data_IF_852196105517
#
_entry.id   IF_852196105517
#
_cell.length_a   1.000
_cell.length_b   1.000
_cell.length_c   1.000
_cell.angle_alpha   90.00
_cell.angle_beta   90.00
_cell.angle_gamma   90.00
#
_symmetry.space_group_name_H-M   'P 1'
#
loop_
_entity.id
_entity.type
_entity.pdbx_description
1 polymer ?
#
# COMPACT_ATOMS: atom_id res chain seq x y z
N UNK A 1 -23.60 -16.50 -2.70
CA UNK A 1 -23.33 -17.20 -3.99
C UNK A 1 -21.56 -17.09 -4.06
N UNK A 2 -21.10 -18.57 -3.80
CA UNK A 2 -19.40 -18.43 -4.41
C UNK A 2 -19.38 -18.90 -5.62
N UNK A 3 -18.64 -18.08 -6.34
CA UNK A 3 -18.97 -19.05 -7.93
C UNK A 3 -17.69 -19.39 -7.85
N UNK A 4 -17.90 -20.55 -9.00
CA UNK A 4 -17.08 -21.77 -9.08
C UNK A 4 -15.79 -21.00 -9.78
N UNK A 5 -14.89 -21.51 -9.52
CA UNK A 5 -13.63 -20.71 -10.76
C UNK A 5 -12.67 -22.01 -11.12
N UNK A 6 -12.23 -22.40 -12.14
CA UNK A 6 -11.10 -23.25 -12.76
C UNK A 6 -9.73 -22.36 -12.29
N UNK A 7 -8.73 -22.99 -11.79
CA UNK A 7 -7.12 -22.93 -11.43
C UNK A 7 -6.57 -23.52 -12.99
N UNK A 8 -5.53 -23.02 -13.14
CA UNK A 8 -4.69 -23.95 -14.13
C UNK A 8 -3.79 -24.40 -13.13
N UNK A 9 -3.02 -26.20 -13.38
CA UNK A 9 -2.53 -27.24 -13.65
C UNK A 9 -1.62 -26.59 -12.34
N UNK A 10 -0.33 -25.51 -11.93
CA UNK A 10 0.39 -25.41 -11.72
C UNK A 10 -0.25 -24.73 -10.00
N UNK A 11 -1.48 -23.93 -10.80
CA UNK A 11 -1.95 -23.29 -9.38
C UNK A 11 -2.57 -23.95 -8.16
N UNK A 12 -3.10 -24.97 -9.14
CA UNK A 12 -4.25 -26.46 -8.08
C UNK A 12 -3.16 -26.77 -7.53
N UNK A 13 -1.75 -27.70 -8.08
CA UNK A 13 -0.74 -27.87 -7.23
C UNK A 13 -0.06 -27.16 -6.30
N UNK A 14 -0.07 -26.04 -6.51
CA UNK A 14 0.26 -24.78 -4.88
C UNK A 14 -0.59 -25.02 -4.44
N UNK A 15 -1.90 -24.40 -4.40
CA UNK A 15 -3.07 -24.48 -3.25
C UNK A 15 -2.80 -26.08 -2.63
N UNK A 16 -3.05 -27.21 -3.51
CA UNK A 16 -2.74 -28.67 -2.89
C UNK A 16 -1.86 -28.45 -2.03
N UNK A 17 -0.80 -28.27 -2.19
CA UNK A 17 0.52 -28.22 -1.10
C UNK A 17 0.54 -27.47 0.11
N UNK A 18 -0.19 -26.15 0.30
CA UNK A 18 -0.21 -25.61 1.06
C UNK A 18 -1.40 -26.35 1.84
N UNK A 19 -2.43 -26.82 1.43
CA UNK A 19 -3.02 -27.71 2.62
C UNK A 19 -2.55 -28.52 3.45
N UNK A 20 -1.74 -29.64 2.22
CA UNK A 20 -1.38 -30.55 2.77
C UNK A 20 -0.18 -30.88 3.67
N UNK A 21 0.68 -29.51 3.95
CA UNK A 21 1.70 -28.78 4.38
C UNK A 21 0.95 -28.46 5.53
N UNK A 22 -0.39 -27.91 5.62
CA UNK A 22 -1.45 -27.60 6.96
C UNK A 22 -1.19 -26.61 7.24
N UNK A 23 -0.02 -25.37 6.42
CA UNK A 23 -0.35 -24.16 6.61
C UNK A 23 -2.14 -23.19 6.45
N UNK A 24 -2.58 -23.95 5.63
CA UNK A 24 -4.36 -23.86 5.33
C UNK A 24 -4.93 -24.62 5.65
N UNK A 25 -6.52 -24.49 6.36
CA UNK A 25 -7.50 -25.62 6.43
C UNK A 25 -7.97 -26.07 5.09
N UNK A 26 -7.95 -25.35 3.90
CA UNK A 26 -8.78 -25.70 2.82
C UNK A 26 -8.49 -24.46 1.81
N UNK A 27 -8.92 -24.80 0.25
CA UNK A 27 -8.27 -24.31 -0.97
C UNK A 27 -8.76 -22.44 -0.66
N UNK A 28 -10.08 -22.77 0.30
CA UNK A 28 -10.82 -21.73 0.03
C UNK A 28 -10.26 -20.69 1.33
N UNK A 29 -9.55 -21.03 1.92
CA UNK A 29 -8.83 -19.93 2.81
C UNK A 29 -7.67 -19.78 1.88
N UNK A 30 -6.73 -20.67 1.34
CA UNK A 30 -5.83 -19.90 0.10
C UNK A 30 -6.37 -18.88 -0.74
N UNK A 31 -7.20 -19.21 -1.04
CA UNK A 31 -8.11 -17.84 -2.08
C UNK A 31 -8.09 -16.78 -1.54
N UNK A 32 -9.12 -16.69 -0.07
CA UNK A 32 -9.48 -15.63 0.44
C UNK A 32 -8.41 -14.55 1.07
N UNK A 33 -7.21 -15.70 1.66
CA UNK A 33 -5.98 -14.81 1.86
C UNK A 33 -4.88 -14.27 0.75
N UNK A 34 -5.07 -15.06 -0.59
CA UNK A 34 -4.80 -14.45 -2.00
C UNK A 34 -5.24 -12.96 -2.13
N UNK A 35 -6.94 -13.08 -2.30
CA UNK A 35 -7.61 -12.03 -2.77
C UNK A 35 -7.10 -11.00 -1.68
N UNK A 36 -7.04 -11.06 0.06
CA UNK A 36 -6.63 -10.12 0.46
C UNK A 36 -5.47 -9.51 0.24
N UNK A 37 -4.53 -10.18 -0.34
CA UNK A 37 -2.93 -9.63 -0.44
C UNK A 37 -3.26 -8.81 -1.67
N UNK A 38 -3.86 -9.06 -2.51
CA UNK A 38 -4.14 -9.11 -3.83
C UNK A 38 -4.66 -7.19 -3.73
N UNK A 39 -5.79 -6.93 -3.01
CA UNK A 39 -6.50 -6.11 -2.08
C UNK A 39 -5.49 -4.53 -1.76
N UNK A 40 -4.76 -5.54 -0.90
CA UNK A 40 -3.98 -4.83 -0.69
C UNK A 40 -2.92 -4.45 -1.15
N UNK A 41 -2.21 -4.72 -2.34
CA UNK A 41 -1.39 -4.55 -3.10
C UNK A 41 -2.26 -3.54 -4.11
N UNK A 42 -3.23 -3.27 -4.49
CA UNK A 42 -4.03 -2.63 -4.97
C UNK A 42 -4.06 -1.16 -4.52
N UNK A 43 -4.50 -1.30 -3.23
CA UNK A 43 -4.95 -0.30 -2.32
C UNK A 43 -3.65 0.58 -2.11
N UNK A 44 -2.40 0.46 -2.09
CA UNK A 44 -1.21 1.11 -1.94
C UNK A 44 -0.99 1.52 -3.51
N UNK A 45 -1.21 0.69 -4.66
CA UNK A 45 -0.86 1.15 -5.81
C UNK A 45 -2.05 2.41 -6.23
N UNK A 46 -3.27 2.20 -5.52
CA UNK A 46 -4.13 3.31 -6.04
C UNK A 46 -3.47 4.58 -4.92
N UNK A 47 -3.16 4.32 -3.73
CA UNK A 47 -2.65 5.24 -3.08
C UNK A 47 -1.49 6.23 -3.22
N UNK A 48 -0.60 5.04 -3.87
CA UNK A 48 0.58 5.72 -4.79
C UNK A 48 0.39 6.47 -6.34
N UNK A 49 -0.64 6.15 -6.51
CA UNK A 49 -1.21 6.99 -7.97
C UNK A 49 -1.80 8.37 -7.59
N UNK A 50 -2.34 8.22 -6.52
CA UNK A 50 -2.83 9.57 -5.45
C UNK A 50 -1.95 10.67 -5.18
N UNK A 51 -0.82 9.93 -4.39
CA UNK A 51 0.05 10.93 -4.22
C UNK A 51 0.76 11.63 -5.14
N UNK A 52 0.94 10.83 -6.32
CA UNK A 52 1.86 11.17 -7.69
C UNK A 52 0.98 12.66 -7.99
N UNK A 53 -0.56 12.09 -8.41
CA UNK A 53 -0.95 13.01 -8.61
C UNK A 53 -1.77 14.50 -7.63
N UNK A 54 -1.24 14.21 -6.19
CA UNK A 54 -1.26 15.31 -5.23
C UNK A 54 -0.25 16.46 -6.06
N UNK A 55 1.06 15.71 -6.08
CA UNK A 55 2.29 16.05 -6.46
C UNK A 55 2.50 17.36 -7.70
N UNK A 56 1.86 16.45 -8.31
CA UNK A 56 1.77 17.38 -9.85
C UNK A 56 0.99 18.40 -9.84
N UNK A 57 -0.24 18.27 -8.98
CA UNK A 57 -1.59 19.22 -9.32
C UNK A 57 -0.72 20.16 -8.09
N UNK A 58 0.51 19.99 -7.18
CA UNK A 58 0.74 20.94 -6.48
C UNK A 58 1.76 22.61 -6.83
N UNK A 59 1.84 22.23 -7.86
CA UNK A 59 2.56 23.45 -8.95
C UNK A 59 3.92 23.07 -9.40
N UNK A 60 4.46 24.34 -10.12
CA UNK A 60 5.68 23.65 -10.51
C UNK A 60 6.80 23.38 -9.64
N UNK A 61 7.70 22.96 -9.82
CA UNK A 61 8.98 22.40 -8.84
C UNK A 61 9.53 23.93 -8.69
N UNK A 62 10.06 24.16 -7.38
CA UNK A 62 10.89 25.27 -7.19
C UNK A 62 12.71 24.11 -7.36
N UNK A 63 13.50 25.50 -6.95
CA UNK A 63 14.42 25.58 -6.71
C UNK A 63 14.79 24.81 -5.03
N UNK A 64 15.84 24.22 -4.95
CA UNK A 64 16.37 23.63 -3.57
C UNK A 64 17.00 24.59 -2.90
N UNK A 65 17.56 25.44 -3.57
CA UNK A 65 18.30 26.71 -3.07
C UNK A 65 18.34 26.57 -1.26
N UNK A 66 17.25 27.20 -0.30
CA UNK A 66 17.69 27.24 1.66
C UNK A 66 16.49 26.78 1.46
N UNK A 67 15.74 25.52 0.66
CA UNK A 67 14.45 25.20 1.07
C UNK A 67 14.15 24.72 2.27
N UNK A 68 15.56 23.30 2.62
CA UNK A 68 15.86 22.87 3.65
C UNK A 68 16.02 23.74 5.06
N UNK A 69 16.59 25.23 4.90
CA UNK A 69 16.85 25.90 5.90
C UNK A 69 15.51 26.92 6.28
N UNK A 70 14.57 26.91 5.44
CA UNK A 70 13.17 27.78 5.19
C UNK A 70 12.13 26.52 6.20
N UNK A 71 11.77 25.33 5.41
CA UNK A 71 11.58 24.06 6.31
C UNK A 71 11.64 24.05 7.85
N UNK A 72 12.79 23.61 8.32
CA UNK A 72 13.21 24.09 9.52
C UNK A 72 13.07 25.12 10.21
N UNK A 73 13.12 26.36 9.78
CA UNK A 73 13.05 27.78 10.45
C UNK A 73 11.48 27.85 11.04
N UNK A 74 10.50 27.28 9.62
CA UNK A 74 9.34 27.15 9.84
C UNK A 74 8.58 26.09 10.72
N UNK A 75 9.04 24.62 11.03
CA UNK A 75 8.86 23.85 11.43
C UNK A 75 9.24 24.18 12.99
N UNK A 76 10.44 24.76 13.20
CA UNK A 76 10.95 25.09 14.92
C UNK A 76 9.79 26.35 15.17
N UNK A 77 9.42 26.89 14.60
CA UNK A 77 8.10 27.79 15.04
C UNK A 77 7.06 27.63 15.20
N UNK A 78 6.47 26.72 14.70
CA UNK A 78 5.40 25.63 14.84
C UNK A 78 5.95 25.10 16.21
N UNK A 79 6.75 24.41 16.07
CA UNK A 79 6.68 23.59 17.92
C UNK A 79 6.96 24.66 18.66
N UNK A 80 7.53 25.68 18.37
CA UNK A 80 7.41 26.73 19.64
C UNK A 80 5.94 27.50 19.85
N UNK A 81 4.80 27.58 18.83
CA UNK A 81 3.92 27.53 19.37
C UNK A 81 3.01 26.87 19.89
N UNK A 82 3.12 25.56 19.78
CA UNK A 82 2.17 24.54 20.51
C UNK A 82 3.15 24.61 21.55
N UNK A 83 4.36 24.79 22.25
CA UNK A 83 4.67 24.34 23.33
C UNK A 83 4.47 26.14 24.33
N UNK A 84 3.72 26.44 23.81
CA UNK A 84 3.44 28.12 24.00
C UNK A 84 4.41 28.81 24.38
N UNK A 85 5.29 29.19 23.72
CA UNK A 85 6.46 30.00 23.85
C UNK A 85 6.03 31.06 23.09
#
# INVERSE_FOLDING_TARGET
>A
MAGSYTLDEQSEAFVEGLVESGRYETAGDVLRDSLRLMKAREAKLQELRAAIQEGLDSGPMEEIGDMFERIKAEGRKRLAAERGE
#
